data_IF_652900121362
#
_entry.id   IF_652900121362
#
_cell.length_a   1.000
_cell.length_b   1.000
_cell.length_c   1.000
_cell.angle_alpha   90.00
_cell.angle_beta   90.00
_cell.angle_gamma   90.00
#
_symmetry.space_group_name_H-M   'P 1'
#
loop_
_entity.id
_entity.type
_entity.pdbx_description
1 polymer ?
#
# COMPACT_ATOMS: atom_id res chain seq x y z
N UNK A 1 -3.57 6.52 7.99
CA UNK A 1 -2.57 5.38 7.04
C UNK A 1 -2.62 5.92 5.47
N UNK A 2 -3.87 5.60 5.04
CA UNK A 2 -3.82 6.25 3.62
C UNK A 2 -3.45 7.25 3.09
N UNK A 3 -3.92 8.63 3.67
CA UNK A 3 -3.57 10.08 3.69
C UNK A 3 -2.37 10.00 3.80
N UNK A 4 -1.60 8.97 4.71
CA UNK A 4 0.05 9.72 4.45
C UNK A 4 0.32 9.09 3.36
N UNK A 5 -0.41 8.03 2.96
CA UNK A 5 0.71 7.48 1.36
C UNK A 5 0.59 8.13 0.11
N UNK A 6 0.14 9.68 0.55
CA UNK A 6 -0.84 10.75 -0.43
C UNK A 6 0.02 12.16 -0.02
N UNK A 7 0.82 12.73 -1.04
CA UNK A 7 1.49 14.43 -0.81
C UNK A 7 0.25 14.88 -0.35
N UNK A 8 0.91 16.03 0.66
CA UNK A 8 -0.39 16.91 1.18
C UNK A 8 -0.73 17.85 0.43
N UNK A 9 -0.13 18.22 -0.60
CA UNK A 9 -0.86 19.19 -1.69
C UNK A 9 -2.06 18.49 -2.28
N UNK A 10 -1.98 16.69 -1.80
CA UNK A 10 -3.01 16.12 -3.21
C UNK A 10 -4.30 16.06 -2.08
N UNK A 11 -4.26 15.99 -0.91
CA UNK A 11 -5.23 15.75 0.09
C UNK A 11 -6.54 16.23 0.03
N UNK A 12 -6.68 17.58 -0.90
CA UNK A 12 -8.20 18.22 -0.95
C UNK A 12 -8.57 17.05 -1.81
N UNK A 13 -8.14 17.45 -3.05
CA UNK A 13 -8.45 16.61 -4.05
C UNK A 13 -8.85 15.07 -3.86
N UNK A 14 -8.04 14.38 -3.30
CA UNK A 14 -8.33 13.28 -2.58
C UNK A 14 -9.47 13.17 -1.63
N UNK A 15 -9.61 13.74 -0.82
CA UNK A 15 -10.72 13.63 0.19
C UNK A 15 -12.16 14.04 -1.03
N UNK A 16 -12.38 15.32 -1.44
CA UNK A 16 -13.46 15.36 -2.81
C UNK A 16 -14.20 14.04 -3.71
N UNK A 17 -12.61 13.68 -4.09
CA UNK A 17 -13.06 12.03 -5.00
C UNK A 17 -13.48 11.02 -3.67
N UNK A 18 -13.12 10.71 -2.62
CA UNK A 18 -13.67 10.31 -2.00
C UNK A 18 -15.04 10.27 -1.69
N UNK A 19 -15.67 11.62 -1.39
CA UNK A 19 -16.71 12.31 -0.91
C UNK A 19 -17.79 11.59 -2.13
N UNK A 20 -16.90 12.42 -3.83
CA UNK A 20 -17.84 11.94 -4.82
C UNK A 20 -18.11 9.88 -5.09
N UNK A 21 -16.86 9.37 -4.89
CA UNK A 21 -17.15 7.82 -4.61
C UNK A 21 -18.35 7.49 -3.69
N UNK A 22 -18.19 8.06 -2.48
CA UNK A 22 -19.70 7.38 -1.56
C UNK A 22 -20.81 8.10 -1.93
N UNK A 23 -20.91 8.94 -2.59
CA UNK A 23 -22.19 9.49 -3.19
C UNK A 23 -23.06 8.43 -4.44
N UNK A 24 -22.11 8.08 -5.14
CA UNK A 24 -22.29 7.51 -6.11
C UNK A 24 -22.86 5.75 -5.60
N UNK A 25 -22.23 5.15 -4.60
CA UNK A 25 -22.08 3.80 -3.25
C UNK A 25 -23.63 4.45 -2.90
N UNK A 26 -23.86 5.30 -2.60
CA UNK A 26 -25.28 5.57 -1.87
C UNK A 26 -26.30 5.71 -3.06
N UNK A 27 -26.05 5.84 -4.02
CA UNK A 27 -27.15 5.77 -5.58
C UNK A 27 -27.67 7.34 -5.14
N UNK A 28 -26.90 8.17 -4.54
CA UNK A 28 -27.53 9.48 -4.38
C UNK A 28 -27.45 10.23 -5.58
N UNK A 29 -28.79 10.93 -5.96
CA UNK A 29 -28.73 11.95 -7.13
C UNK A 29 -29.41 12.67 -7.00
N UNK A 30 -28.31 14.32 -6.76
CA UNK A 30 -28.62 15.69 -6.35
C UNK A 30 -29.49 16.18 -7.40
N UNK A 31 -29.33 16.43 -8.95
CA UNK A 31 -29.70 17.02 -9.82
C UNK A 31 -30.04 15.86 -11.27
N UNK A 32 -31.09 15.89 -12.02
CA UNK A 32 -30.63 15.16 -13.66
C UNK A 32 -29.79 15.61 -14.36
N UNK A 33 -28.69 15.05 -14.58
CA UNK A 33 -27.49 14.98 -15.40
C UNK A 33 -27.70 15.65 -16.87
N UNK A 34 -28.75 15.53 -17.41
CA UNK A 34 -29.51 16.13 -18.92
C UNK A 34 -29.79 17.16 -18.55
N UNK A 35 -30.66 18.07 -17.24
CA UNK A 35 -31.13 18.79 -17.81
C UNK A 35 -30.90 19.99 -16.06
N UNK A 36 -30.26 19.51 -15.11
CA UNK A 36 -29.90 20.28 -14.20
C UNK A 36 -30.63 20.47 -13.05
N UNK A 37 -32.32 20.12 -13.33
CA UNK A 37 -33.34 20.53 -12.51
C UNK A 37 -33.06 19.20 -11.26
N UNK A 38 -33.64 19.80 -9.90
CA UNK A 38 -33.84 18.60 -8.92
C UNK A 38 -34.71 17.79 -9.00
N UNK A 39 -36.29 18.44 -9.48
CA UNK A 39 -37.31 17.62 -9.82
C UNK A 39 -37.14 16.31 -10.59
N UNK A 40 -37.17 15.07 -9.98
CA UNK A 40 -36.99 13.76 -10.56
C UNK A 40 -37.70 12.85 -9.45
N UNK A 41 -38.17 11.59 -9.24
CA UNK A 41 -38.63 10.28 -8.43
C UNK A 41 -38.07 9.16 -9.01
N UNK A 42 -38.32 8.74 -7.75
CA UNK A 42 -37.33 7.03 -8.28
C UNK A 42 -38.75 6.25 -8.52
N UNK A 43 -38.07 5.42 -9.71
CA UNK A 43 -38.94 4.79 -10.38
C UNK A 43 -38.40 3.20 -9.74
N UNK A 44 -37.28 2.75 -9.95
CA UNK A 44 -37.08 1.71 -9.35
C UNK A 44 -35.70 1.50 -8.80
N UNK A 45 -35.67 0.70 -7.69
CA UNK A 45 -34.70 1.11 -6.29
C UNK A 45 -33.48 0.08 -6.49
N UNK A 46 -33.67 -1.63 -7.07
CA UNK A 46 -32.46 -2.26 -7.23
C UNK A 46 -33.08 -2.47 -8.91
N UNK A 47 -31.63 -3.41 -9.34
CA UNK A 47 -30.00 -3.41 -8.54
C UNK A 47 -29.83 -1.93 -8.37
N UNK A 48 -30.25 -1.19 -8.44
CA UNK A 48 -29.82 0.37 -8.96
C UNK A 48 -31.11 1.60 -8.73
N UNK A 49 -30.70 2.63 -8.21
CA UNK A 49 -31.44 3.57 -7.91
C UNK A 49 -31.80 4.15 -9.41
N UNK A 50 -32.93 3.62 -10.04
CA UNK A 50 -33.51 4.30 -11.19
C UNK A 50 -34.53 6.26 -11.06
N UNK A 51 -33.87 6.71 -11.47
CA UNK A 51 -34.55 8.32 -11.59
C UNK A 51 -35.38 8.72 -12.76
N UNK A 52 -36.13 9.26 -12.88
CA UNK A 52 -37.32 9.78 -14.02
C UNK A 52 -37.36 11.50 -13.58
N UNK A 53 -36.76 12.11 -14.54
CA UNK A 53 -36.99 13.50 -14.26
C UNK A 53 -37.79 13.89 -14.92
N UNK A 54 -38.89 14.70 -13.98
CA UNK A 54 -39.82 15.42 -14.38
C UNK A 54 -40.05 16.86 -15.60
N UNK A 55 -38.90 17.24 -15.92
CA UNK A 55 -38.45 18.04 -16.06
C UNK A 55 -38.35 17.56 -18.24
N UNK A 56 -37.07 16.97 -18.63
CA UNK A 56 -36.68 16.15 -19.43
C UNK A 56 -37.28 15.10 -19.92
N UNK A 57 -38.08 14.32 -19.10
CA UNK A 57 -38.55 12.68 -19.24
C UNK A 57 -37.59 11.82 -19.50
N UNK A 58 -35.99 11.89 -19.25
CA UNK A 58 -35.03 11.07 -19.18
C UNK A 58 -34.86 10.06 -17.96
N UNK A 59 -34.39 8.70 -17.81
CA UNK A 59 -33.93 8.02 -17.07
C UNK A 59 -32.92 8.11 -16.92
N UNK A 60 -32.51 7.95 -15.24
CA UNK A 60 -30.26 8.36 -15.20
C UNK A 60 -30.93 7.70 -13.86
N UNK A 61 -29.33 7.36 -13.50
CA UNK A 61 -29.06 6.83 -12.46
C UNK A 61 -28.16 8.02 -11.48
N UNK A 62 -27.23 7.70 -10.45
CA UNK A 62 -26.45 8.38 -10.19
C UNK A 62 -24.92 8.24 -10.56
N UNK A 63 -24.54 7.28 -11.57
CA UNK A 63 -23.47 7.46 -12.38
C UNK A 63 -23.73 7.63 -13.48
N UNK A 64 -25.11 8.42 -14.29
CA UNK A 64 -25.49 8.44 -15.61
C UNK A 64 -24.23 9.22 -16.04
N UNK A 65 -23.70 9.48 -17.23
CA UNK A 65 -22.60 10.83 -17.81
C UNK A 65 -21.58 11.08 -16.68
N UNK A 66 -21.06 9.89 -16.12
CA UNK A 66 -19.41 9.06 -15.34
C UNK A 66 -19.32 8.47 -16.18
N UNK A 67 -17.88 8.14 -15.63
CA UNK A 67 -16.74 6.83 -16.51
C UNK A 67 -17.87 5.43 -15.58
N UNK A 68 -18.37 5.83 -14.16
CA UNK A 68 -18.78 4.41 -13.06
C UNK A 68 -20.23 3.93 -14.03
N UNK A 69 -20.89 4.79 -14.86
CA UNK A 69 -21.92 4.17 -15.48
C UNK A 69 -21.92 2.44 -16.04
N UNK A 70 -22.92 2.06 -15.13
CA UNK A 70 -23.13 0.27 -15.12
C UNK A 70 -21.96 -0.58 -14.53
N UNK A 71 -20.69 0.44 -13.66
CA UNK A 71 -20.15 -0.51 -13.40
C UNK A 71 -20.89 -1.18 -11.86
N UNK A 72 -21.82 -1.76 -11.43
CA UNK A 72 -22.14 -2.24 -10.61
C UNK A 72 -21.58 -3.57 -10.10
N UNK A 73 -21.16 -3.97 -8.57
CA UNK A 73 -21.66 -2.58 -7.51
C UNK A 73 -20.65 -2.08 -7.53
N UNK A 74 -20.84 -0.46 -6.87
CA UNK A 74 -19.78 0.61 -6.97
C UNK A 74 -19.47 0.64 -5.57
N UNK A 75 -19.17 -0.20 -4.22
CA UNK A 75 -18.69 -0.32 -3.55
C UNK A 75 -17.03 -0.50 -3.91
N UNK A 76 -16.96 -1.42 -4.99
CA UNK A 76 -15.62 -2.07 -5.40
C UNK A 76 -14.57 -0.66 -5.76
N UNK A 77 -15.54 0.30 -6.31
CA UNK A 77 -14.61 1.60 -7.02
C UNK A 77 -13.57 2.31 -5.82
N UNK A 78 -14.08 2.68 -4.47
CA UNK A 78 -13.08 3.17 -3.65
C UNK A 78 -12.32 1.52 -3.10
N UNK A 79 -12.75 0.36 -2.88
CA UNK A 79 -11.60 -0.77 -2.21
C UNK A 79 -10.43 -0.64 -3.76
N UNK A 80 -10.62 -0.49 -5.10
CA UNK A 80 -9.80 -0.73 -5.97
C UNK A 80 -8.97 1.15 -5.99
N UNK A 81 -9.49 1.86 -6.01
CA UNK A 81 -8.89 3.10 -5.76
C UNK A 81 -7.95 3.19 -4.35
N UNK A 82 -8.21 2.94 -3.29
CA UNK A 82 -7.28 2.71 -2.25
C UNK A 82 -6.60 1.83 -2.07
N UNK A 83 -6.29 0.37 -2.74
CA UNK A 83 -5.80 -0.42 -3.33
C UNK A 83 -4.65 0.03 -3.68
N UNK A 84 -4.83 0.57 -5.21
CA UNK A 84 -3.75 1.16 -5.77
C UNK A 84 -2.68 1.99 -5.27
N UNK A 85 -3.38 2.87 -4.75
CA UNK A 85 -2.22 3.71 -4.11
C UNK A 85 -1.70 3.08 -3.06
N UNK A 86 -1.99 2.06 -2.09
CA UNK A 86 -1.36 0.95 -1.25
C UNK A 86 -0.46 0.06 -2.05
N UNK A 87 -0.42 0.42 -3.42
CA UNK A 87 0.55 -0.36 -4.62
C UNK A 87 0.55 -1.72 -4.39
N UNK A 88 -0.74 -2.23 -3.85
CA UNK A 88 -1.39 -3.36 -4.46
C UNK A 88 -1.44 -3.89 -6.06
N UNK A 89 -0.94 -4.89 -6.35
CA UNK A 89 -1.06 -5.50 -7.58
C UNK A 89 -2.99 -5.92 -8.33
N UNK A 90 -3.19 -5.86 -9.44
CA UNK A 90 -4.32 -5.92 -10.04
C UNK A 90 -4.94 -7.14 -9.44
N UNK A 91 -4.06 -8.18 -9.59
CA UNK A 91 -4.04 -9.62 -9.41
C UNK A 91 -4.77 -9.81 -8.24
N UNK A 92 -3.62 -9.62 -6.85
CA UNK A 92 -4.14 -9.72 -5.67
C UNK A 92 -5.60 -8.59 -4.83
N UNK A 93 -5.68 -7.71 -6.14
CA UNK A 93 -6.82 -7.09 -5.60
C UNK A 93 -8.28 -7.87 -6.14
N UNK A 94 -7.90 -8.09 -7.43
CA UNK A 94 -8.76 -9.31 -7.98
C UNK A 94 -9.23 -10.72 -6.85
N UNK A 95 -8.17 -11.06 -6.34
CA UNK A 95 -8.41 -12.29 -5.57
C UNK A 95 -9.28 -11.40 -4.27
N UNK A 96 -8.21 -10.75 -3.58
CA UNK A 96 -9.28 -10.35 -2.47
C UNK A 96 -10.60 -9.89 -2.70
N UNK A 97 -11.20 -9.57 -3.89
CA UNK A 97 -12.75 -8.95 -4.28
C UNK A 97 -13.49 -10.43 -5.10
N UNK A 98 -12.77 -11.48 -5.33
CA UNK A 98 -13.39 -12.48 -5.84
C UNK A 98 -13.87 -12.30 -6.91
N UNK A 99 -13.37 -11.58 -7.95
CA UNK A 99 -13.11 -11.19 -8.90
C UNK A 99 -12.37 -11.68 -10.34
N UNK A 100 -12.15 -10.92 -11.28
CA UNK A 100 -11.55 -11.35 -12.52
C UNK A 100 -10.59 -10.05 -12.55
N UNK A 101 -9.82 -10.01 -12.88
CA UNK A 101 -8.57 -9.25 -13.55
C UNK A 101 -8.84 -8.01 -14.31
N UNK A 102 -9.64 -8.32 -15.08
CA UNK A 102 -10.58 -7.68 -16.02
C UNK A 102 -11.57 -6.68 -15.47
N UNK A 103 -11.91 -6.97 -14.60
CA UNK A 103 -13.28 -6.47 -13.58
C UNK A 103 -12.69 -4.93 -12.81
N UNK A 104 -11.37 -5.69 -12.63
CA UNK A 104 -10.49 -4.16 -11.60
C UNK A 104 -10.21 -3.44 -12.78
N UNK A 105 -9.31 -3.77 -13.66
CA UNK A 105 -9.16 -3.06 -14.94
C UNK A 105 -10.03 -2.25 -15.66
N UNK A 106 -10.89 -2.55 -15.86
CA UNK A 106 -12.51 -1.82 -15.99
C UNK A 106 -12.63 -0.72 -15.20
N UNK A 107 -12.85 -0.97 -13.93
CA UNK A 107 -12.84 -0.16 -12.73
C UNK A 107 -11.90 1.37 -12.73
N UNK A 108 -10.43 0.77 -12.66
CA UNK A 108 -9.28 1.38 -12.67
C UNK A 108 -9.43 2.43 -13.64
N UNK A 109 -9.47 2.15 -15.19
CA UNK A 109 -9.74 3.14 -16.32
C UNK A 109 -10.75 4.08 -15.95
N UNK A 110 -12.01 3.53 -15.67
CA UNK A 110 -13.21 4.76 -14.97
C UNK A 110 -12.62 5.80 -14.04
N UNK A 111 -11.65 4.94 -12.70
CA UNK A 111 -11.52 6.10 -12.20
C UNK A 111 -10.68 7.22 -12.40
N UNK A 112 -9.15 6.45 -13.35
CA UNK A 112 -8.47 7.37 -13.94
C UNK A 112 -9.24 8.27 -15.17
N UNK A 113 -9.96 8.01 -15.83
CA UNK A 113 -10.59 8.89 -16.65
C UNK A 113 -11.92 10.06 -15.83
N UNK A 114 -12.01 9.52 -14.74
CA UNK A 114 -12.74 10.74 -13.66
C UNK A 114 -11.66 11.73 -12.80
N UNK A 115 -10.68 11.38 -13.02
CA UNK A 115 -9.60 11.96 -12.29
C UNK A 115 -8.99 12.82 -13.49
N UNK A 116 -9.20 12.40 -14.42
CA UNK A 116 -8.57 13.46 -15.37
C UNK A 116 -9.23 14.37 -15.48
N UNK A 117 -10.74 14.54 -15.95
CA UNK A 117 -11.32 15.39 -15.92
C UNK A 117 -11.44 16.29 -14.67
N UNK A 118 -11.65 15.71 -13.29
CA UNK A 118 -12.14 16.55 -12.43
C UNK A 118 -11.05 16.97 -11.30
N UNK A 119 -10.42 16.01 -10.79
CA UNK A 119 -9.02 15.83 -10.14
C UNK A 119 -7.62 15.78 -10.97
N UNK A 120 -7.26 17.10 -11.75
CA UNK A 120 -5.66 16.95 -12.75
C UNK A 120 -4.78 16.54 -11.95
N UNK A 121 -4.75 17.35 -10.74
CA UNK A 121 -3.46 16.86 -9.88
C UNK A 121 -3.35 15.60 -9.41
N UNK A 122 -4.29 14.79 -9.00
CA UNK A 122 -4.33 13.52 -8.07
C UNK A 122 -4.02 12.67 -9.52
N UNK A 123 -5.03 12.94 -10.69
CA UNK A 123 -4.82 12.06 -11.69
C UNK A 123 -2.82 11.57 -12.08
N UNK A 124 -2.28 13.21 -12.52
CA UNK A 124 -1.38 12.98 -12.45
C UNK A 124 -0.15 12.19 -11.61
N UNK A 125 -0.44 12.22 -10.59
CA UNK A 125 -0.38 11.67 -9.19
C UNK A 125 -0.21 10.36 -9.46
N UNK A 126 -1.79 9.91 -9.21
CA UNK A 126 -2.28 8.72 -9.31
C UNK A 126 -1.87 7.41 -10.58
N UNK A 127 -1.84 8.34 -11.83
CA UNK A 127 -0.93 7.70 -12.97
C UNK A 127 0.26 7.58 -13.10
N UNK A 128 0.91 8.36 -12.70
CA UNK A 128 2.41 8.20 -12.35
C UNK A 128 3.38 8.00 -11.09
N UNK A 129 2.76 7.46 -10.38
CA UNK A 129 2.90 6.78 -9.28
C UNK A 129 3.79 5.57 -9.38
N UNK A 130 4.09 4.95 -10.50
CA UNK A 130 5.24 3.68 -10.84
C UNK A 130 6.51 4.31 -11.12
N UNK A 131 6.73 6.02 -11.14
CA UNK A 131 8.23 6.78 -11.46
C UNK A 131 8.79 7.22 -10.48
N UNK A 132 10.10 6.83 -9.81
CA UNK A 132 11.60 7.82 -9.33
C UNK A 132 11.11 7.87 -7.42
N UNK A 133 10.51 8.57 -6.96
CA UNK A 133 10.58 9.09 -5.92
C UNK A 133 9.56 8.71 -4.62
N UNK A 134 10.21 8.45 -3.93
CA UNK A 134 9.63 7.73 -2.26
C UNK A 134 8.97 9.60 -1.94
N UNK A 135 7.29 9.39 -1.75
CA UNK A 135 6.84 10.01 -1.09
C UNK A 135 7.52 10.50 0.16
N UNK A 136 7.96 11.70 0.97
CA UNK A 136 8.81 12.08 1.98
C UNK A 136 8.47 11.35 2.98
N UNK A 137 7.30 10.64 3.76
CA UNK A 137 7.11 9.78 4.90
C UNK A 137 7.80 8.39 4.72
N UNK A 138 7.64 7.89 3.39
CA UNK A 138 8.49 6.36 3.12
C UNK A 138 10.19 6.54 2.80
N UNK A 139 9.91 7.52 2.06
CA UNK A 139 11.79 8.27 2.16
C UNK A 139 12.85 8.74 3.55
N UNK A 140 11.95 9.41 4.23
CA UNK A 140 11.76 9.34 5.65
C UNK A 140 11.89 7.50 6.50
N UNK A 141 11.25 7.27 6.52
CA UNK A 141 10.96 5.95 6.98
C UNK A 141 11.94 4.87 6.32
N UNK A 142 11.86 4.66 5.41
CA UNK A 142 13.69 4.05 4.73
C UNK A 142 14.47 4.18 4.78
N UNK A 143 14.91 6.12 5.56
CA UNK A 143 16.40 6.51 5.80
C UNK A 143 16.01 5.65 7.75
N UNK A 144 14.96 5.68 8.12
CA UNK A 144 15.54 5.26 9.61
C UNK A 144 15.58 3.84 9.68
N UNK A 145 14.92 3.04 8.51
CA UNK A 145 15.35 1.52 9.00
C UNK A 145 16.55 1.26 8.12
N UNK A 146 17.04 1.63 7.19
CA UNK A 146 18.40 1.91 6.89
C UNK A 146 19.67 2.07 8.20
N UNK A 147 19.16 3.34 8.25
CA UNK A 147 20.33 3.72 9.60
C UNK A 147 19.97 2.49 10.96
N UNK A 148 18.92 2.34 11.41
CA UNK A 148 18.42 1.08 12.36
C UNK A 148 19.42 -0.10 12.31
N UNK A 149 19.24 -0.96 10.83
CA UNK A 149 20.35 -2.09 9.87
C UNK A 149 21.63 -1.86 9.95
N UNK A 150 22.19 -0.65 9.39
CA UNK A 150 23.68 -0.66 9.81
C UNK A 150 23.97 -0.87 10.89
N UNK A 151 23.09 0.10 11.84
CA UNK A 151 23.81 0.00 12.80
C UNK A 151 24.10 -1.20 13.67
N UNK A 152 23.10 -2.17 13.33
CA UNK A 152 22.98 -3.39 14.20
C UNK A 152 23.85 -4.22 13.44
N UNK A 153 24.17 -4.34 11.95
CA UNK A 153 24.92 -4.53 11.26
C UNK A 153 26.82 -4.95 11.74
N UNK A 154 26.52 -3.40 11.88
CA UNK A 154 28.04 -2.52 12.42
C UNK A 154 28.40 -2.68 14.05
N UNK A 155 27.21 -3.05 15.04
CA UNK A 155 27.67 -3.29 16.30
C UNK A 155 29.14 -4.37 16.29
N UNK A 156 29.56 -3.94 17.33
CA UNK A 156 30.79 -4.71 17.73
C UNK A 156 30.83 -5.12 19.11
N UNK A 157 30.37 -4.34 20.01
CA UNK A 157 30.56 -4.28 21.07
C UNK A 157 29.38 -4.57 21.85
N UNK A 158 28.24 -4.99 21.93
CA UNK A 158 26.85 -4.64 22.10
C UNK A 158 26.87 -5.67 23.82
N UNK A 159 25.81 -5.18 24.60
CA UNK A 159 25.95 -5.36 26.32
C UNK A 159 25.20 -6.60 25.98
N UNK A 160 25.49 -7.66 26.83
CA UNK A 160 25.61 -9.18 27.14
C UNK A 160 23.72 -9.19 27.62
N UNK A 161 23.13 -9.42 26.98
CA UNK A 161 21.79 -10.08 27.73
C UNK A 161 21.51 -11.08 29.02
N UNK A 162 22.56 -11.50 29.31
CA UNK A 162 22.68 -12.18 30.53
C UNK A 162 23.13 -11.73 31.49
N UNK A 163 24.31 -10.84 31.42
CA UNK A 163 24.67 -10.43 32.77
C UNK A 163 25.50 -9.04 32.58
N UNK A 164 25.19 -8.05 31.56
CA UNK A 164 25.07 -6.78 31.25
C UNK A 164 26.46 -5.81 31.39
N UNK A 165 27.40 -7.55 31.00
CA UNK A 165 28.93 -7.12 30.60
C UNK A 165 28.93 -6.29 29.03
N UNK A 166 29.81 -5.47 29.06
CA UNK A 166 30.21 -4.61 27.44
C UNK A 166 31.30 -5.59 26.89
N UNK A 167 31.83 -6.39 27.71
CA UNK A 167 32.82 -7.33 27.26
C UNK A 167 32.50 -8.84 26.58
N UNK A 168 32.05 -8.51 25.02
CA UNK A 168 31.40 -8.95 24.04
C UNK A 168 32.43 -9.48 22.96
N UNK A 169 32.29 -10.36 22.21
CA UNK A 169 33.31 -10.66 20.86
C UNK A 169 32.31 -11.41 19.97
N UNK A 170 32.13 -10.46 18.61
CA UNK A 170 31.12 -11.20 17.21
C UNK A 170 31.50 -12.60 17.05
N UNK A 171 30.79 -13.38 17.06
CA UNK A 171 30.95 -14.76 16.28
C UNK A 171 30.03 -14.53 15.04
N UNK A 172 31.13 -15.46 14.29
CA UNK A 172 31.03 -15.61 12.71
C UNK A 172 30.39 -14.34 12.17
N UNK A 173 29.91 -14.92 11.26
CA UNK A 173 29.05 -13.91 10.40
C UNK A 173 27.55 -13.22 10.56
N UNK A 174 27.06 -13.64 11.92
CA UNK A 174 25.62 -13.43 12.63
C UNK A 174 25.74 -12.66 13.27
N UNK A 175 24.52 -11.55 13.03
CA UNK A 175 24.58 -11.04 14.69
C UNK A 175 24.26 -11.52 16.34
N UNK A 176 25.70 -12.54 15.98
CA UNK A 176 25.70 -13.42 17.38
C UNK A 176 26.89 -13.47 17.86
N UNK A 177 26.98 -12.96 19.34
CA UNK A 177 27.90 -12.70 20.15
C UNK A 177 28.11 -13.27 21.33
N UNK A 178 29.54 -13.52 22.14
CA UNK A 178 29.82 -14.24 23.37
C UNK A 178 30.05 -13.49 24.30
N UNK A 179 29.73 -13.00 25.28
CA UNK A 179 30.25 -12.49 26.62
C UNK A 179 31.27 -13.17 27.15
N UNK A 180 32.43 -12.68 27.23
CA UNK A 180 33.99 -13.06 28.19
C UNK A 180 33.83 -13.22 29.46
N UNK A 181 32.75 -12.43 30.22
CA UNK A 181 32.49 -12.40 31.31
C UNK A 181 31.65 -13.60 31.63
N UNK A 182 30.07 -14.28 31.01
CA UNK A 182 29.43 -15.25 31.85
C UNK A 182 29.62 -16.54 31.01
N UNK A 183 30.33 -16.27 29.84
CA UNK A 183 30.94 -17.28 28.80
C UNK A 183 29.52 -17.55 28.00
N UNK A 184 28.37 -16.97 27.76
CA UNK A 184 27.04 -17.39 27.26
C UNK A 184 27.07 -16.61 25.72
N UNK A 185 26.51 -17.23 25.08
CA UNK A 185 26.20 -17.08 23.15
C UNK A 185 24.84 -16.01 23.49
N UNK A 186 25.04 -15.15 22.70
CA UNK A 186 23.66 -14.26 22.61
C UNK A 186 23.45 -13.66 21.23
N UNK A 187 22.37 -13.88 20.40
CA UNK A 187 22.00 -12.90 19.30
C UNK A 187 21.43 -11.39 19.85
N UNK A 188 21.83 -10.28 19.06
CA UNK A 188 21.56 -9.07 19.54
C UNK A 188 19.61 -8.86 18.68
N UNK A 189 19.60 -9.47 17.80
CA UNK A 189 18.13 -9.67 17.02
C UNK A 189 16.83 -10.56 17.72
N UNK A 190 17.68 -11.17 18.86
CA UNK A 190 17.04 -12.72 19.48
C UNK A 190 15.35 -12.08 19.89
N UNK A 191 15.36 -10.98 20.50
CA UNK A 191 14.16 -10.45 20.76
C UNK A 191 12.77 -9.88 19.61
N UNK A 192 13.39 -10.15 18.33
CA UNK A 192 12.76 -9.46 17.30
C UNK A 192 13.13 -10.55 16.14
N UNK A 193 11.93 -10.48 15.03
CA UNK A 193 11.81 -11.57 13.87
C UNK A 193 12.74 -11.37 13.09
N UNK A 194 13.95 -10.63 12.97
CA UNK A 194 14.99 -11.04 12.27
C UNK A 194 15.60 -12.10 12.39
N UNK A 195 15.62 -12.59 13.68
CA UNK A 195 16.13 -13.94 14.50
C UNK A 195 15.88 -14.81 13.50
N UNK A 196 14.74 -14.96 12.72
CA UNK A 196 14.27 -16.05 11.91
C UNK A 196 14.91 -15.67 10.14
N UNK A 197 14.98 -14.50 9.82
CA UNK A 197 16.05 -14.39 9.01
C UNK A 197 17.94 -14.45 8.92
N UNK A 198 18.08 -15.75 8.25
CA UNK A 198 19.68 -16.13 8.18
C UNK A 198 20.25 -15.10 6.45
N UNK A 199 21.83 -14.53 6.62
CA UNK A 199 22.37 -13.89 5.31
C UNK A 199 22.19 -12.52 5.97
N UNK A 200 22.87 -11.69 7.08
CA UNK A 200 22.29 -10.50 7.21
C UNK A 200 23.26 -10.01 6.14
N UNK A 201 23.87 -9.97 6.00
CA UNK A 201 24.92 -9.73 4.46
C UNK A 201 23.88 -9.34 3.54
N UNK A 202 22.49 -9.51 3.28
CA UNK A 202 22.09 -9.29 2.06
C UNK A 202 20.74 -8.53 2.74
N UNK A 203 20.60 -8.10 3.88
CA UNK A 203 19.28 -7.46 4.24
C UNK A 203 19.16 -5.97 4.06
N UNK A 204 20.18 -5.19 3.70
CA UNK A 204 20.18 -3.97 3.27
C UNK A 204 19.90 -3.85 1.76
N UNK A 205 20.17 -4.84 1.10
CA UNK A 205 19.99 -5.01 -0.45
C UNK A 205 18.72 -5.37 -0.74
N UNK A 206 17.83 -6.29 0.51
CA UNK A 206 16.76 -6.45 0.41
C UNK A 206 15.76 -5.81 0.50
N UNK A 207 16.34 -4.62 1.47
CA UNK A 207 14.72 -3.66 1.71
C UNK A 207 15.05 -2.69 0.74
N UNK A 208 16.51 -2.53 -0.01
CA UNK A 208 16.48 -1.55 -1.06
C UNK A 208 15.49 -1.91 -2.27
N UNK A 209 15.63 -3.26 -2.49
CA UNK A 209 14.77 -3.46 -3.55
C UNK A 209 13.23 -3.84 -3.38
N UNK A 210 12.97 -3.85 -1.70
CA UNK A 210 11.59 -3.78 -1.55
C UNK A 210 10.75 -2.38 -1.67
N UNK A 211 11.94 -1.69 -1.74
CA UNK A 211 11.13 -0.41 -1.76
C UNK A 211 11.41 0.38 -3.08
N UNK A 212 12.27 -0.15 -3.92
CA UNK A 212 12.15 -0.55 -5.52
C UNK A 212 11.03 -0.81 -6.23
N UNK A 213 10.56 -1.74 -5.58
CA UNK A 213 9.22 -1.80 -6.27
C UNK A 213 9.38 -3.34 -6.80
N UNK A 214 10.13 -4.05 -6.26
CA UNK A 214 10.27 -4.99 -7.35
C UNK A 214 9.59 -5.91 -6.35
N UNK A 215 9.00 -7.49 -7.33
CA UNK A 215 8.00 -8.22 -7.07
C UNK A 215 9.22 -9.38 -6.26
N UNK A 216 8.49 -10.82 -5.57
CA UNK A 216 8.97 -11.92 -5.27
C UNK A 216 10.24 -12.91 -5.98
N UNK A 217 9.84 -12.65 -7.35
CA UNK A 217 10.52 -13.28 -8.18
C UNK A 217 11.27 -12.57 -8.62
N UNK A 218 11.70 -10.93 -8.55
CA UNK A 218 12.47 -10.07 -9.07
C UNK A 218 13.25 -10.37 -8.20
N UNK A 219 13.14 -10.44 -6.94
CA UNK A 219 14.04 -10.21 -5.51
C UNK A 219 14.87 -11.40 -5.83
N UNK A 220 14.19 -12.81 -5.81
CA UNK A 220 14.64 -14.21 -5.93
C UNK A 220 15.51 -14.30 -6.64
N UNK A 221 15.43 -13.87 -7.90
CA UNK A 221 16.63 -13.92 -9.16
C UNK A 221 17.64 -12.96 -8.92
N UNK A 222 17.24 -11.49 -8.28
CA UNK A 222 18.30 -10.95 -7.74
C UNK A 222 19.39 -11.04 -7.26
N UNK A 223 18.60 -11.89 -5.49
CA UNK A 223 19.27 -11.72 -5.05
C UNK A 223 19.80 -13.71 -4.63
N UNK A 224 19.69 -14.52 -5.50
CA UNK A 224 19.82 -15.62 -6.07
C UNK A 224 19.25 -16.63 -4.56
N UNK A 225 17.76 -16.41 -4.37
CA UNK A 225 17.17 -16.88 -3.03
C UNK A 225 16.20 -17.51 -3.73
N UNK A 226 15.35 -18.64 -3.06
CA UNK A 226 14.47 -19.42 -3.46
C UNK A 226 12.87 -18.15 -2.72
N UNK A 227 11.90 -18.86 -4.03
CA UNK A 227 10.37 -17.83 -3.99
C UNK A 227 10.07 -17.64 -2.31
N UNK A 228 9.68 -19.00 -1.79
CA UNK A 228 9.58 -19.20 -0.52
C UNK A 228 10.49 -18.08 0.15
N UNK A 229 11.34 -18.43 0.30
CA UNK A 229 12.54 -17.66 1.05
C UNK A 229 12.50 -15.71 1.16
N UNK A 230 11.96 -15.82 -0.05
CA UNK A 230 11.74 -14.34 -0.10
C UNK A 230 10.12 -13.71 0.37
N UNK A 231 9.23 -14.46 0.27
CA UNK A 231 8.26 -14.15 0.76
C UNK A 231 7.95 -14.07 1.83
N UNK A 232 8.37 -15.19 2.48
CA UNK A 232 9.03 -15.41 4.38
C UNK A 232 9.53 -13.97 4.47
N UNK A 233 10.80 -13.90 4.22
CA UNK A 233 11.99 -12.34 4.32
C UNK A 233 10.72 -11.25 4.18
N UNK A 234 9.61 -11.14 3.02
CA UNK A 234 8.74 -9.59 2.67
C UNK A 234 8.18 -9.56 3.98
N UNK A 235 7.59 -10.60 4.68
CA UNK A 235 6.59 -10.58 5.55
C UNK A 235 7.50 -10.40 7.01
N UNK A 236 8.72 -10.48 7.49
CA UNK A 236 9.23 -10.49 8.69
C UNK A 236 9.26 -8.72 8.34
N UNK A 237 10.05 -8.90 7.56
CA UNK A 237 10.84 -7.28 7.28
C UNK A 237 9.36 -6.17 6.81
N UNK A 238 8.17 -6.76 7.08
CA UNK A 238 7.09 -5.72 6.97
C UNK A 238 6.60 -5.49 8.89
N UNK A 239 6.41 -6.55 8.85
CA UNK A 239 6.42 -6.40 10.32
C UNK A 239 7.68 -5.81 11.27
N UNK A 240 8.79 -5.98 11.08
CA UNK A 240 9.93 -5.20 11.50
C UNK A 240 9.77 -3.59 11.09
N UNK A 241 9.61 -3.38 10.11
CA UNK A 241 8.66 -2.25 9.56
C UNK A 241 7.77 -1.31 10.55
N UNK A 242 7.27 -1.98 10.94
CA UNK A 242 5.61 -2.04 12.09
C UNK A 242 6.43 -2.10 13.77
N UNK A 243 6.93 -2.34 14.10
CA UNK A 243 7.95 -2.60 15.35
C UNK A 243 8.69 -1.73 15.25
N UNK A 244 9.15 -0.84 14.43
CA UNK A 244 10.29 0.12 14.31
C UNK A 244 9.26 1.66 14.01
N UNK A 245 7.77 1.51 14.34
CA UNK A 245 7.14 2.43 13.78
C UNK A 245 7.20 2.77 11.68
N UNK A 246 7.47 2.20 11.48
CA UNK A 246 7.88 2.73 9.75
C UNK A 246 6.26 1.94 9.07
N UNK A 247 4.79 1.85 9.57
CA UNK A 247 4.06 1.78 8.71
C UNK A 247 3.25 1.66 7.64
N UNK A 248 3.85 2.65 7.39
CA UNK A 248 3.59 3.20 5.69
C UNK A 248 4.30 2.28 4.93
N UNK A 249 5.82 2.92 5.24
CA UNK A 249 6.87 1.71 4.38
C UNK A 249 6.12 0.46 4.65
N UNK A 250 5.95 -0.08 5.71
CA UNK A 250 5.39 -1.34 5.75
C UNK A 250 4.44 -1.92 4.96
N UNK A 251 3.42 -1.10 4.76
CA UNK A 251 2.18 -1.10 3.99
C UNK A 251 2.33 -1.35 2.61
N UNK A 252 3.80 -0.16 2.01
CA UNK A 252 4.19 -0.04 0.87
C UNK A 252 5.01 -1.52 0.24
N UNK A 253 5.33 -2.02 0.82
CA UNK A 253 6.18 -2.96 1.12
C UNK A 253 5.52 -4.36 1.18
N UNK A 254 3.99 -4.66 1.71
CA UNK A 254 3.58 -5.97 1.96
C UNK A 254 2.93 -6.48 0.83
N UNK A 255 2.50 -6.32 -0.54
CA UNK A 255 1.33 -6.52 -1.40
C UNK A 255 2.04 -7.44 -2.52
N UNK A 256 3.35 -7.29 -2.65
CA UNK A 256 3.83 -7.69 -4.12
C UNK A 256 4.20 -8.92 -4.42
#
# INVERSE_FOLDING_TARGET
>A
MIDELIPNELHDEFKAFRHELQKIILQHAESCPFCKKIEFYIIRSKPTKTYHCKNCHKYFTASTNTPFNRLIPFNWLETIFTSRIKNISYTNIAKNLGISFEKVMRRERAIINYLQTYYPLLHKWYTQQKQATLIPILAEQYKTIKAKVTALLNEQNPTCIHCDSNETAKIGTRTCYRCKRCRNSFNIVSNTSLNRIPKPELWLQFIDLLVLDKNNSQIATILSLHSDTVHKWRSIWCNMMKYWHCEALATWCEHK
#
